data_IF_004334070332
#
_entry.id   IF_004334070332
#
_cell.length_a   1.000
_cell.length_b   1.000
_cell.length_c   1.000
_cell.angle_alpha   90.00
_cell.angle_beta   90.00
_cell.angle_gamma   90.00
#
_symmetry.space_group_name_H-M   'P 1'
#
loop_
_entity.id
_entity.type
_entity.pdbx_description
1 polymer ?
#
# COMPACT_ATOMS: atom_id res chain seq x y z
N UNK A 1 -13.89 -22.61 -32.35
CA UNK A 1 -12.97 -21.64 -31.69
C UNK A 1 -13.58 -20.91 -30.88
N UNK A 2 -13.45 -20.81 -29.93
CA UNK A 2 -14.45 -19.66 -29.16
C UNK A 2 -13.95 -18.33 -29.48
N UNK A 3 -15.16 -17.20 -29.55
CA UNK A 3 -14.54 -15.67 -29.75
C UNK A 3 -14.38 -14.96 -28.66
N UNK A 4 -13.14 -14.10 -28.31
CA UNK A 4 -12.91 -13.01 -27.85
C UNK A 4 -14.16 -11.80 -27.75
N UNK A 5 -14.68 -11.76 -26.67
CA UNK A 5 -15.77 -11.35 -26.58
C UNK A 5 -15.24 -9.43 -26.94
N UNK A 6 -14.36 -9.11 -26.05
CA UNK A 6 -13.91 -7.49 -26.28
C UNK A 6 -12.22 -7.90 -26.43
N UNK A 7 -11.14 -7.97 -27.46
CA UNK A 7 -9.90 -8.14 -27.82
C UNK A 7 -8.98 -7.21 -27.04
N UNK A 8 -9.41 -5.87 -27.17
CA UNK A 8 -9.09 -4.73 -27.13
C UNK A 8 -8.74 -3.77 -25.77
N UNK A 9 -9.53 -4.50 -24.83
CA UNK A 9 -9.67 -3.26 -23.59
C UNK A 9 -9.13 -4.83 -22.27
N UNK A 10 -8.65 -4.40 -21.63
CA UNK A 10 -8.26 -5.29 -20.37
C UNK A 10 -9.02 -4.22 -18.62
N UNK A 11 -8.92 -5.45 -18.05
CA UNK A 11 -9.79 -4.60 -17.02
C UNK A 11 -8.80 -4.90 -15.68
N UNK A 12 -8.39 -3.75 -15.03
CA UNK A 12 -7.90 -3.57 -13.88
C UNK A 12 -8.44 -4.47 -12.77
N UNK A 13 -7.64 -5.60 -11.73
CA UNK A 13 -8.26 -5.88 -11.57
C UNK A 13 -8.92 -5.32 -9.49
N UNK A 14 -8.29 -4.12 -9.51
CA UNK A 14 -8.84 -3.23 -8.46
C UNK A 14 -7.70 -1.96 -8.96
N UNK A 15 -8.41 -0.68 -8.51
CA UNK A 15 -7.69 0.56 -8.40
C UNK A 15 -8.43 0.91 -6.90
N UNK A 16 -7.21 1.36 -5.66
CA UNK A 16 -6.99 2.11 -4.53
C UNK A 16 -6.42 2.51 -4.59
N UNK A 17 -6.73 3.66 -3.96
CA UNK A 17 -6.39 5.02 -3.92
C UNK A 17 -6.24 5.70 -2.45
N UNK A 18 -5.28 6.03 -1.99
CA UNK A 18 -4.68 6.71 -0.02
C UNK A 18 -4.43 8.27 -0.49
N UNK A 19 -5.68 9.23 0.50
CA UNK A 19 -5.01 10.56 0.45
C UNK A 19 -3.86 10.80 1.60
N UNK A 20 -3.29 11.85 1.75
CA UNK A 20 -2.96 12.05 3.02
C UNK A 20 -3.74 12.92 3.46
N UNK A 21 -3.41 13.14 5.19
CA UNK A 21 -4.26 14.43 5.71
C UNK A 21 -4.95 15.52 5.43
N UNK A 22 -3.87 15.98 4.58
CA UNK A 22 -4.01 17.48 4.16
C UNK A 22 -5.14 17.02 2.50
N UNK A 23 -4.92 16.49 2.01
CA UNK A 23 -5.43 15.76 0.61
C UNK A 23 -4.76 16.63 -0.13
N UNK A 24 -3.39 16.70 -0.36
CA UNK A 24 -2.48 17.11 -0.89
C UNK A 24 -2.09 16.54 -1.90
N UNK A 25 -2.00 15.33 -1.36
CA UNK A 25 -1.49 14.01 -2.00
C UNK A 25 -2.14 12.69 -2.16
N UNK A 26 -1.96 11.94 -3.15
CA UNK A 26 -2.55 10.88 -3.14
C UNK A 26 -1.39 9.51 -3.53
N UNK A 27 -1.88 8.44 -2.54
CA UNK A 27 -1.05 7.38 -3.46
C UNK A 27 -2.31 6.06 -4.13
N UNK A 28 -1.85 6.39 -5.37
CA UNK A 28 -2.52 5.76 -6.33
C UNK A 28 -1.89 4.03 -6.22
N UNK A 29 -3.03 2.74 -6.12
CA UNK A 29 -2.61 2.00 -6.25
C UNK A 29 -3.27 1.49 -7.32
N UNK A 30 -2.50 0.66 -8.26
CA UNK A 30 -3.49 0.07 -9.49
C UNK A 30 -3.01 -1.14 -9.46
N UNK A 31 -3.98 -2.32 -9.54
CA UNK A 31 -3.33 -3.85 -9.42
C UNK A 31 -3.45 -4.43 -11.12
N UNK A 32 -2.71 -5.02 -11.21
CA UNK A 32 -2.63 -5.40 -12.89
C UNK A 32 -2.24 -7.19 -12.68
N UNK A 33 -2.32 -7.37 -14.05
CA UNK A 33 -2.64 -8.94 -14.41
C UNK A 33 -1.70 -9.16 -15.46
N UNK A 34 -1.84 -7.82 -16.73
CA UNK A 34 -1.11 -7.29 -17.64
C UNK A 34 -0.04 -6.67 -17.65
N UNK A 35 1.24 -7.55 -17.09
CA UNK A 35 2.64 -7.08 -16.81
C UNK A 35 3.29 -5.98 -17.54
N UNK A 36 3.08 -6.70 -18.82
CA UNK A 36 3.68 -5.71 -20.27
C UNK A 36 2.99 -4.36 -20.35
N UNK A 37 1.43 -3.99 -19.97
CA UNK A 37 0.91 -2.86 -19.66
C UNK A 37 1.08 -2.11 -18.93
N UNK A 38 1.65 -2.73 -17.57
CA UNK A 38 1.65 -2.17 -16.22
C UNK A 38 3.25 -1.40 -16.39
N UNK A 39 4.31 -1.83 -16.82
CA UNK A 39 5.09 -1.45 -17.06
C UNK A 39 5.53 -0.42 -18.30
N UNK A 40 4.32 -0.28 -19.39
CA UNK A 40 4.64 0.79 -20.17
C UNK A 40 3.91 1.82 -19.48
N UNK A 41 2.51 2.00 -18.74
CA UNK A 41 2.07 2.86 -18.00
C UNK A 41 2.83 3.55 -16.83
N UNK A 42 3.58 2.44 -16.20
CA UNK A 42 4.67 3.03 -15.34
C UNK A 42 5.96 4.14 -15.96
N UNK A 43 6.54 3.89 -16.96
CA UNK A 43 7.06 4.18 -17.97
C UNK A 43 6.52 5.75 -18.69
N UNK A 44 5.51 5.37 -18.81
CA UNK A 44 4.79 6.74 -19.97
C UNK A 44 4.32 7.86 -18.49
N UNK A 45 3.45 7.38 -17.97
CA UNK A 45 2.64 8.00 -16.89
C UNK A 45 3.26 8.39 -15.53
N UNK A 46 4.59 8.22 -15.73
CA UNK A 46 5.58 8.91 -14.71
C UNK A 46 6.00 10.60 -15.34
N UNK A 47 5.89 10.43 -16.80
CA UNK A 47 6.03 11.61 -17.35
C UNK A 47 4.73 13.24 -17.03
N UNK A 48 4.05 12.92 -16.44
CA UNK A 48 2.89 13.30 -15.73
C UNK A 48 3.08 14.33 -14.73
N UNK A 49 2.86 15.64 -15.32
CA UNK A 49 3.80 16.81 -14.22
C UNK A 49 2.93 16.75 -12.94
N UNK A 50 1.96 15.86 -12.24
CA UNK A 50 0.97 15.69 -11.37
C UNK A 50 1.93 14.40 -10.22
N UNK A 51 2.69 13.37 -11.35
CA UNK A 51 3.34 11.95 -10.89
C UNK A 51 4.36 12.63 -10.35
N UNK A 52 4.90 12.22 -8.87
CA UNK A 52 5.79 12.84 -8.14
C UNK A 52 6.86 11.36 -8.05
N UNK A 53 6.16 10.48 -8.08
CA UNK A 53 7.23 9.18 -8.20
C UNK A 53 6.48 8.01 -8.58
N UNK A 54 6.94 7.25 -9.24
CA UNK A 54 6.01 5.41 -9.49
C UNK A 54 6.98 4.29 -8.87
N UNK A 55 6.01 4.00 -8.60
CA UNK A 55 7.42 2.58 -8.41
C UNK A 55 6.60 1.11 -8.37
N UNK A 56 7.13 -0.13 -8.84
CA UNK A 56 6.32 -1.55 -8.65
C UNK A 56 6.89 -1.79 -7.63
N UNK A 57 5.71 -2.63 -6.84
CA UNK A 57 5.16 -3.35 -5.97
C UNK A 57 4.09 -5.03 -5.90
N UNK A 58 5.59 -5.64 -6.01
CA UNK A 58 4.18 -6.83 -6.21
C UNK A 58 3.72 -7.19 -7.36
N UNK A 59 2.46 -7.06 -7.70
CA UNK A 59 1.50 -7.07 -8.93
C UNK A 59 0.44 -5.59 -9.22
N UNK A 60 1.40 -4.61 -8.12
CA UNK A 60 0.84 -3.10 -8.37
C UNK A 60 1.63 -2.11 -8.99
N UNK A 61 1.60 -1.13 -9.33
CA UNK A 61 2.22 0.25 -9.82
C UNK A 61 1.50 1.10 -9.08
N UNK A 62 2.27 1.47 -7.81
CA UNK A 62 1.94 2.89 -6.94
C UNK A 62 2.65 3.90 -7.69
N UNK A 63 1.60 4.60 -7.58
CA UNK A 63 1.71 6.08 -7.98
C UNK A 63 1.74 7.37 -7.28
N UNK A 64 2.92 8.57 -6.53
CA UNK A 64 2.68 9.29 -5.54
C UNK A 64 2.41 10.16 -6.43
N UNK A 65 0.82 10.90 -6.45
CA UNK A 65 0.61 12.23 -7.18
C UNK A 65 0.43 12.83 -6.22
N UNK A 66 0.27 14.61 -6.40
CA UNK A 66 0.13 16.03 -6.16
C UNK A 66 -1.35 16.03 -6.53
N UNK A 67 -1.96 16.42 -5.95
CA UNK A 67 -3.17 17.35 -6.47
C UNK A 67 -3.63 18.57 -7.01
N UNK A 68 -4.07 18.46 -8.22
CA UNK A 68 -4.34 19.80 -9.51
C UNK A 68 -4.46 18.91 -10.68
N UNK A 69 -4.53 20.05 -11.59
CA UNK A 69 -4.92 19.29 -12.79
C UNK A 69 -3.62 20.27 -13.45
N UNK A 70 -2.97 19.37 -14.67
CA UNK A 70 -2.10 19.50 -15.36
C UNK A 70 -2.51 19.32 -16.96
N UNK A 71 -1.72 20.08 -17.98
CA UNK A 71 -2.08 20.02 -19.33
C UNK A 71 -0.93 18.96 -19.83
N UNK A 72 -1.51 18.10 -20.27
CA UNK A 72 -0.32 16.72 -21.09
C UNK A 72 -0.04 17.13 -22.13
N UNK A 73 1.27 17.31 -22.34
CA UNK A 73 1.75 18.05 -24.05
C UNK A 73 2.14 16.44 -24.59
N UNK A 74 0.84 15.61 -24.78
CA UNK A 74 0.99 14.22 -25.40
C UNK A 74 1.26 14.22 -27.06
N UNK A 75 2.32 13.14 -26.77
CA UNK A 75 3.25 12.62 -28.39
C UNK A 75 3.18 11.63 -28.13
N UNK A 76 3.00 10.88 -29.41
CA UNK A 76 2.91 9.44 -29.92
C UNK A 76 4.16 8.76 -29.38
N UNK A 77 3.76 7.89 -28.87
CA UNK A 77 5.78 7.06 -28.68
C UNK A 77 6.32 7.85 -27.66
N UNK A 78 6.21 8.85 -27.76
CA UNK A 78 7.04 9.50 -26.34
C UNK A 78 6.56 9.58 -25.14
N UNK A 79 5.29 10.41 -25.14
CA UNK A 79 4.48 10.69 -24.01
C UNK A 79 2.93 10.02 -24.61
N UNK A 80 2.81 9.27 -24.65
CA UNK A 80 1.13 8.74 -25.45
C UNK A 80 0.24 8.93 -24.44
N UNK A 81 0.32 9.40 -23.30
CA UNK A 81 -0.60 8.66 -22.08
C UNK A 81 -0.40 9.50 -20.67
N UNK A 82 -1.17 9.37 -19.73
CA UNK A 82 -0.82 10.03 -18.51
C UNK A 82 -1.93 10.23 -17.69
N UNK A 83 -1.72 11.19 -16.40
CA UNK A 83 -2.23 11.30 -15.18
C UNK A 83 -3.06 13.12 -15.62
N UNK A 84 -3.77 13.58 -16.14
CA UNK A 84 -4.12 15.20 -16.14
C UNK A 84 -4.88 15.43 -14.93
N UNK A 85 -5.37 14.84 -13.97
CA UNK A 85 -6.07 15.35 -12.97
C UNK A 85 -6.10 14.59 -11.97
N UNK A 86 -6.60 15.01 -10.47
CA UNK A 86 -6.04 14.18 -9.50
C UNK A 86 -6.65 15.11 -8.26
N UNK A 87 -7.89 15.14 -7.73
CA UNK A 87 -8.48 15.96 -6.47
C UNK A 87 -9.26 15.12 -5.79
N UNK A 88 -9.20 15.68 -4.39
CA UNK A 88 -9.67 14.74 -3.39
C UNK A 88 -10.81 15.74 -2.52
N UNK A 89 -11.72 15.37 -2.58
CA UNK A 89 -12.98 15.96 -2.40
C UNK A 89 -13.88 15.26 -1.34
N UNK A 90 -14.29 15.60 -0.46
CA UNK A 90 -15.27 15.19 0.38
C UNK A 90 -14.69 13.88 0.94
N UNK A 91 -15.18 12.81 0.83
CA UNK A 91 -15.19 10.93 0.63
C UNK A 91 -14.06 10.33 -0.68
N UNK A 92 -14.37 11.23 -1.68
CA UNK A 92 -13.88 10.32 -2.65
C UNK A 92 -12.23 11.29 -3.25
N UNK A 93 -11.97 10.77 -3.89
CA UNK A 93 -10.35 11.10 -4.98
C UNK A 93 -10.98 10.93 -6.19
N UNK A 94 -10.78 11.64 -7.49
CA UNK A 94 -10.85 11.80 -8.52
C UNK A 94 -9.22 11.91 -9.04
N UNK A 95 -9.34 10.94 -9.70
CA UNK A 95 -8.61 10.58 -11.11
C UNK A 95 -8.70 10.88 -12.70
N UNK A 96 -8.35 11.69 -13.15
CA UNK A 96 -8.36 11.89 -14.69
C UNK A 96 -6.95 11.49 -15.35
N UNK A 97 -7.32 10.52 -16.43
CA UNK A 97 -6.51 10.21 -17.41
C UNK A 97 -6.42 10.68 -18.77
N UNK A 98 -6.07 11.19 -19.77
CA UNK A 98 -5.61 11.04 -20.95
C UNK A 98 -4.28 10.07 -21.86
N UNK A 99 -4.93 9.94 -23.02
CA UNK A 99 -3.99 9.69 -23.95
C UNK A 99 -4.68 9.57 -25.39
N UNK A 100 -3.74 9.04 -26.42
CA UNK A 100 -3.15 9.39 -27.62
C UNK A 100 -3.70 7.67 -27.78
N UNK A 101 -4.40 7.64 -29.08
CA UNK A 101 -3.93 6.46 -29.83
C UNK A 101 -4.19 5.69 -29.21
N UNK A 102 -3.74 3.79 -29.21
CA UNK A 102 -3.53 3.01 -27.92
C UNK A 102 -3.60 3.29 -26.74
N UNK A 103 -2.49 4.17 -26.05
CA UNK A 103 -2.61 5.04 -24.81
C UNK A 103 -3.82 5.59 -24.47
N UNK A 104 -5.04 6.01 -25.61
CA UNK A 104 -6.28 6.40 -24.68
C UNK A 104 -7.20 5.41 -24.54
N UNK A 105 -6.92 4.39 -24.81
CA UNK A 105 -7.56 2.92 -24.55
C UNK A 105 -7.33 2.73 -23.51
N UNK A 106 -6.00 2.54 -22.70
CA UNK A 106 -6.06 2.14 -21.85
C UNK A 106 -6.23 3.32 -20.36
N UNK A 107 -6.50 4.64 -21.35
CA UNK A 107 -6.44 5.98 -20.53
C UNK A 107 -8.29 5.82 -20.34
N UNK A 108 -8.47 5.30 -20.67
CA UNK A 108 -10.23 5.12 -21.22
C UNK A 108 -11.18 4.29 -20.10
N UNK A 109 -11.45 3.35 -20.94
CA UNK A 109 -12.57 2.09 -20.50
C UNK A 109 -11.13 0.92 -19.25
N UNK A 110 -9.96 1.04 -19.62
CA UNK A 110 -9.43 -0.27 -18.98
C UNK A 110 -9.21 -0.42 -17.52
N UNK A 111 -9.07 1.06 -16.80
CA UNK A 111 -9.83 1.37 -15.36
C UNK A 111 -10.94 1.99 -15.23
N UNK A 112 -12.15 2.30 -15.58
CA UNK A 112 -13.23 2.42 -15.45
C UNK A 112 -14.09 1.51 -14.61
N UNK A 113 -13.95 0.15 -14.86
CA UNK A 113 -14.64 -0.82 -14.36
C UNK A 113 -13.76 -1.68 -13.25
N UNK A 114 -13.13 -1.06 -13.18
CA UNK A 114 -11.87 -1.24 -12.24
C UNK A 114 -12.96 -1.90 -10.91
N UNK A 115 -12.28 -3.18 -10.05
CA UNK A 115 -12.67 -2.93 -8.62
C UNK A 115 -12.16 -1.77 -8.22
N UNK A 116 -13.49 -1.17 -7.01
CA UNK A 116 -12.78 -0.34 -6.18
C UNK A 116 -13.32 1.48 -6.60
N UNK A 117 -13.30 1.32 -8.20
CA UNK A 117 -14.07 2.32 -8.89
C UNK A 117 -15.84 2.55 -8.22
N UNK A 118 -16.35 3.76 -7.80
CA UNK A 118 -17.84 3.89 -7.49
C UNK A 118 -18.29 4.36 -8.82
N UNK A 119 -17.77 5.40 -9.61
CA UNK A 119 -18.24 5.88 -10.67
C UNK A 119 -17.36 6.64 -11.72
N UNK A 120 -17.51 6.61 -12.96
CA UNK A 120 -16.17 6.89 -13.72
C UNK A 120 -17.26 7.68 -14.56
N UNK A 121 -16.85 9.03 -15.55
CA UNK A 121 -16.67 9.45 -16.71
C UNK A 121 -15.47 8.98 -17.96
N UNK A 122 -16.05 8.35 -19.31
CA UNK A 122 -14.81 8.09 -19.96
C UNK A 122 -15.39 8.23 -21.44
N UNK A 123 -14.44 8.75 -22.09
CA UNK A 123 -14.80 8.95 -23.76
C UNK A 123 -14.78 7.33 -24.41
N UNK A 124 -15.34 7.49 -25.72
CA UNK A 124 -15.72 5.97 -26.09
C UNK A 124 -13.78 6.14 -26.47
N UNK A 125 -13.42 4.64 -26.47
CA UNK A 125 -12.58 3.94 -27.61
C UNK A 125 -12.32 4.26 -28.56
N UNK A 126 -11.40 4.16 -28.76
CA UNK A 126 -10.99 4.20 -30.54
C UNK A 126 -9.34 5.04 -30.72
N UNK A 127 -8.70 3.56 -31.61
CA UNK A 127 -6.75 4.36 -31.97
C UNK A 127 -6.87 5.50 -32.79
N UNK A 128 -6.69 6.65 -32.17
CA UNK A 128 -6.13 7.53 -33.07
C UNK A 128 -6.66 8.71 -32.37
N UNK A 129 -7.57 9.03 -31.66
CA UNK A 129 -7.87 10.06 -30.95
C UNK A 129 -7.51 10.74 -29.48
N UNK A 130 -7.49 11.66 -29.28
CA UNK A 130 -7.57 11.96 -27.47
C UNK A 130 -8.52 11.53 -27.21
N UNK A 131 -8.33 10.44 -26.21
CA UNK A 131 -9.06 9.98 -25.10
C UNK A 131 -8.66 9.87 -23.64
N UNK A 132 -10.11 10.23 -22.98
CA UNK A 132 -9.53 9.59 -21.53
C UNK A 132 -10.90 9.77 -20.64
N UNK A 133 -10.46 9.11 -19.47
CA UNK A 133 -11.40 8.55 -18.12
C UNK A 133 -11.53 9.74 -16.90
N UNK A 134 -12.04 9.62 -16.19
CA UNK A 134 -12.26 10.30 -14.90
C UNK A 134 -12.51 8.95 -13.78
N UNK A 135 -12.05 8.23 -12.99
CA UNK A 135 -12.62 7.56 -12.12
C UNK A 135 -12.93 7.97 -10.86
N UNK A 136 -13.33 7.95 -10.06
CA UNK A 136 -13.64 8.08 -8.51
C UNK A 136 -13.91 7.30 -7.55
N UNK A 137 -12.96 7.44 -6.75
CA UNK A 137 -12.58 6.08 -5.83
C UNK A 137 -12.82 6.71 -3.90
N UNK A 138 -13.01 5.93 -3.21
CA UNK A 138 -13.33 6.51 -2.35
C UNK A 138 -11.81 6.96 -1.75
N UNK A 139 -12.11 7.71 -0.77
CA UNK A 139 -10.88 8.22 -0.39
C UNK A 139 -10.72 7.35 1.00
N UNK A 140 -9.64 6.99 1.24
CA UNK A 140 -9.17 6.02 2.13
C UNK A 140 -7.77 6.74 2.66
N UNK A 141 -7.86 6.14 4.15
CA UNK A 141 -6.65 6.82 4.83
C UNK A 141 -5.30 5.49 5.00
N UNK A 142 -4.29 5.87 4.85
CA UNK A 142 -3.37 4.33 5.38
C UNK A 142 -3.42 4.20 6.95
N UNK A 143 -3.50 2.94 6.67
CA UNK A 143 -3.20 2.51 8.17
C UNK A 143 -2.03 1.50 8.05
N UNK A 144 -1.12 0.96 8.68
CA UNK A 144 -0.44 0.06 8.86
C UNK A 144 -0.51 -0.79 10.10
N UNK A 145 -0.74 -2.02 10.32
CA UNK A 145 -1.21 -2.88 11.42
C UNK A 145 0.44 -3.49 11.60
N UNK A 146 1.12 -3.57 12.46
CA UNK A 146 2.05 -3.96 12.56
C UNK A 146 1.99 -5.87 14.08
N UNK A 147 2.66 -6.60 13.81
CA UNK A 147 3.01 -7.47 14.49
C UNK A 147 3.89 -8.40 14.97
N UNK A 148 4.22 -8.85 16.38
CA UNK A 148 5.61 -9.51 16.34
C UNK A 148 5.34 -10.33 17.68
N UNK A 149 6.06 -11.11 17.73
CA UNK A 149 6.11 -12.14 18.88
C UNK A 149 4.63 -13.16 19.01
N UNK A 150 4.29 -13.76 17.54
CA UNK A 150 3.07 -14.42 17.77
C UNK A 150 2.77 -15.96 17.60
N UNK A 151 3.80 -16.47 17.25
CA UNK A 151 4.93 -18.04 17.59
C UNK A 151 5.35 -18.65 18.74
N UNK A 152 5.27 -19.57 18.49
CA UNK A 152 6.43 -20.54 19.20
C UNK A 152 7.23 -21.15 18.82
N UNK A 153 8.61 -21.87 19.76
CA UNK A 153 9.84 -22.28 18.94
C UNK A 153 9.04 -23.74 18.11
N UNK A 154 8.16 -24.28 18.78
CA UNK A 154 7.32 -25.55 18.47
C UNK A 154 6.36 -25.17 17.16
N UNK A 155 5.29 -24.33 17.12
CA UNK A 155 4.17 -24.04 16.56
C UNK A 155 3.98 -22.87 16.19
N UNK A 156 3.72 -22.69 14.59
CA UNK A 156 3.08 -21.48 14.16
C UNK A 156 3.82 -20.35 13.23
N UNK A 157 3.63 -19.48 12.69
CA UNK A 157 4.64 -18.64 12.28
C UNK A 157 4.09 -17.48 11.61
N UNK A 158 4.45 -16.55 12.51
CA UNK A 158 3.96 -14.71 13.05
C UNK A 158 3.47 -14.71 11.26
N UNK A 159 4.34 -14.08 10.18
CA UNK A 159 3.77 -13.85 8.70
C UNK A 159 2.96 -14.62 8.66
N UNK A 160 2.63 -16.43 8.26
CA UNK A 160 1.19 -16.09 7.83
C UNK A 160 0.17 -16.43 8.70
N UNK A 161 0.55 -16.22 9.75
CA UNK A 161 -0.87 -15.70 10.81
C UNK A 161 -1.47 -14.10 10.47
N UNK A 162 0.04 -13.30 10.31
CA UNK A 162 -0.54 -11.69 10.08
C UNK A 162 -1.03 -11.86 8.67
N UNK A 163 -0.78 -12.97 7.74
CA UNK A 163 -0.97 -12.35 6.33
C UNK A 163 -2.64 -13.19 6.17
N UNK A 164 -3.12 -13.92 6.86
CA UNK A 164 -4.04 -14.50 6.64
C UNK A 164 -5.24 -13.69 7.85
N UNK A 165 -4.37 -13.55 8.70
CA UNK A 165 -5.54 -12.50 9.42
C UNK A 165 -6.20 -10.52 8.26
N UNK A 166 -5.21 -10.34 7.79
CA UNK A 166 -4.95 -9.28 6.71
C UNK A 166 -5.98 -9.29 5.52
N UNK A 167 -5.90 -10.50 5.18
CA UNK A 167 -7.11 -11.32 4.21
C UNK A 167 -8.63 -11.53 5.03
N UNK A 168 -8.68 -11.93 6.27
CA UNK A 168 -9.80 -11.97 6.57
C UNK A 168 -10.46 -10.86 7.16
N UNK A 169 -9.52 -9.68 7.14
CA UNK A 169 -10.25 -8.50 7.51
C UNK A 169 -10.68 -7.17 6.40
N UNK A 170 -10.08 -8.02 5.32
CA UNK A 170 -10.17 -7.22 3.72
C UNK A 170 -11.71 -7.06 3.74
N UNK A 171 -12.19 -6.24 3.62
CA UNK A 171 -13.66 -5.70 3.33
C UNK A 171 -13.57 -4.43 2.10
N UNK A 172 -15.18 -3.70 1.92
CA UNK A 172 -15.22 -2.58 1.03
C UNK A 172 -14.67 -1.55 1.17
N UNK A 173 -14.11 -1.27 2.88
CA UNK A 173 -13.93 -0.30 3.10
C UNK A 173 -12.80 -0.51 3.59
N UNK A 174 -11.87 -1.69 3.85
CA UNK A 174 -10.71 -1.95 4.09
C UNK A 174 -10.08 -2.69 3.91
N UNK A 175 -8.98 -2.29 2.33
CA UNK A 175 -8.65 -2.94 1.62
C UNK A 175 -7.03 -3.28 2.01
N UNK A 176 -6.95 -5.07 2.00
CA UNK A 176 -5.60 -4.87 2.21
C UNK A 176 -4.61 -4.74 1.09
N UNK A 177 -3.48 -4.26 1.19
CA UNK A 177 -2.46 -3.34 0.04
C UNK A 177 -0.97 -4.42 0.07
N UNK A 178 -0.81 -5.00 0.96
CA UNK A 178 0.55 -5.75 1.12
C UNK A 178 0.65 -6.03 2.57
N UNK A 179 1.84 -7.03 2.54
CA UNK A 179 2.64 -7.19 3.83
C UNK A 179 4.19 -7.42 3.58
N UNK A 180 4.94 -6.64 4.56
CA UNK A 180 6.15 -6.89 4.88
C UNK A 180 6.64 -7.54 5.75
N UNK A 181 7.67 -8.46 5.55
CA UNK A 181 8.59 -9.09 6.67
C UNK A 181 10.23 -8.37 6.79
N UNK A 182 10.37 -7.82 8.30
CA UNK A 182 11.09 -7.34 8.48
C UNK A 182 11.75 -7.83 9.74
N UNK A 183 12.78 -8.02 9.32
CA UNK A 183 14.15 -8.56 10.17
C UNK A 183 14.82 -8.01 11.01
N UNK A 184 14.95 -8.48 12.11
CA UNK A 184 14.97 -7.65 13.44
C UNK A 184 16.65 -8.10 13.65
N UNK A 185 17.24 -7.32 14.48
CA UNK A 185 18.14 -7.77 15.58
C UNK A 185 17.95 -8.97 16.03
N UNK A 186 18.94 -10.19 15.96
CA UNK A 186 19.03 -11.39 16.71
C UNK A 186 18.68 -11.25 18.39
N UNK A 187 17.74 -11.52 18.99
CA UNK A 187 18.24 -11.17 20.24
C UNK A 187 18.06 -12.00 21.17
N UNK A 188 18.54 -13.01 22.28
CA UNK A 188 18.60 -13.81 22.92
C UNK A 188 16.99 -15.01 23.22
N UNK A 189 15.80 -13.82 23.13
CA UNK A 189 14.51 -14.55 23.51
C UNK A 189 13.54 -14.63 22.21
N UNK A 190 14.32 -14.59 21.21
CA UNK A 190 13.87 -14.62 19.78
C UNK A 190 12.75 -15.88 19.56
N UNK A 191 12.19 -16.06 18.60
CA UNK A 191 12.14 -17.25 17.20
C UNK A 191 13.07 -17.38 17.02
N UNK A 192 12.80 -18.53 15.71
CA UNK A 192 14.32 -19.06 15.06
C UNK A 192 14.55 -17.71 14.09
N UNK A 193 13.73 -17.09 13.69
CA UNK A 193 14.07 -15.92 12.72
C UNK A 193 13.91 -14.38 13.10
N UNK A 194 13.46 -14.20 14.22
CA UNK A 194 13.48 -12.73 14.79
C UNK A 194 13.02 -11.89 13.72
N UNK A 195 11.25 -12.24 13.29
CA UNK A 195 11.08 -11.24 12.41
C UNK A 195 9.98 -10.74 12.94
N UNK A 196 9.58 -9.23 12.96
CA UNK A 196 8.03 -8.71 12.89
C UNK A 196 7.28 -8.59 11.29
N UNK A 197 5.88 -8.68 11.47
CA UNK A 197 5.42 -8.02 10.07
C UNK A 197 4.96 -6.80 10.35
N UNK A 198 4.89 -6.29 9.30
CA UNK A 198 3.94 -4.85 8.93
C UNK A 198 2.91 -4.96 7.73
N UNK A 199 1.73 -4.84 8.07
CA UNK A 199 0.58 -5.15 7.16
C UNK A 199 -0.35 -3.89 6.56
N UNK A 200 -0.05 -3.13 5.42
CA UNK A 200 -0.44 -2.10 5.15
C UNK A 200 -1.83 -2.23 4.36
N UNK A 201 -2.79 -1.40 5.17
CA UNK A 201 -3.97 -1.30 4.28
C UNK A 201 -4.41 0.15 3.93
N UNK A 202 -5.11 0.19 2.97
CA UNK A 202 -6.20 1.64 2.83
C UNK A 202 -7.28 1.36 3.45
N UNK A 203 -8.07 1.98 4.05
CA UNK A 203 -9.08 2.36 4.83
C UNK A 203 -10.34 3.29 5.14
N UNK A 204 -11.24 3.37 5.18
CA UNK A 204 -11.88 4.64 5.61
C UNK A 204 -13.16 4.42 7.05
N UNK A 205 -12.72 2.98 7.45
CA UNK A 205 -12.81 2.61 8.68
C UNK A 205 -11.75 1.85 9.83
N UNK A 206 -10.59 2.53 9.96
CA UNK A 206 -9.37 2.24 10.56
C UNK A 206 -10.12 2.11 11.99
N UNK A 207 -10.84 2.35 12.49
CA UNK A 207 -11.49 1.94 14.29
C UNK A 207 -11.61 0.18 14.24
N UNK A 208 -12.68 0.03 12.86
CA UNK A 208 -13.21 -1.03 12.57
C UNK A 208 -12.20 -2.41 12.47
N UNK A 209 -11.14 -1.46 11.47
CA UNK A 209 -10.44 -2.76 10.67
C UNK A 209 -9.36 -3.05 12.22
N UNK A 210 -8.69 -2.21 12.93
CA UNK A 210 -7.98 -2.50 14.30
C UNK A 210 -8.84 -3.54 14.91
N UNK A 211 -9.78 -3.22 15.18
CA UNK A 211 -10.70 -4.02 16.47
C UNK A 211 -10.75 -5.36 15.77
N UNK A 212 -11.43 -5.56 14.29
CA UNK A 212 -11.20 -6.74 13.68
C UNK A 212 -10.31 -7.56 13.56
N UNK A 213 -9.12 -7.20 13.38
CA UNK A 213 -7.57 -7.04 13.37
C UNK A 213 -7.28 -7.54 14.50
N UNK A 214 -7.25 -7.07 15.78
CA UNK A 214 -6.97 -7.64 16.73
C UNK A 214 -7.68 -8.67 17.51
N UNK A 215 -8.99 -8.80 17.44
CA UNK A 215 -10.19 -9.56 17.26
C UNK A 215 -9.20 -11.29 17.18
N UNK A 216 -9.15 -11.29 15.96
CA UNK A 216 -8.29 -12.37 15.36
C UNK A 216 -7.17 -12.71 15.69
N UNK A 217 -6.13 -11.74 16.56
CA UNK A 217 -5.09 -12.02 16.31
C UNK A 217 -5.10 -12.64 18.48
N UNK A 218 -5.63 -11.88 18.85
CA UNK A 218 -5.92 -12.45 20.67
C UNK A 218 -6.73 -13.93 20.37
N UNK A 219 -7.70 -14.48 18.93
CA UNK A 219 -7.87 -16.11 19.66
C UNK A 219 -6.93 -16.34 18.65
N UNK A 220 -6.07 -16.17 17.78
CA UNK A 220 -4.71 -17.51 17.11
C UNK A 220 -3.41 -17.15 17.48
N UNK A 221 -3.26 -16.29 18.13
CA UNK A 221 -1.77 -16.17 18.67
C UNK A 221 -1.54 -17.30 19.32
N UNK A 222 -0.17 -17.40 19.40
CA UNK A 222 0.45 -18.62 20.52
C UNK A 222 1.23 -17.85 21.53
N UNK A 223 1.63 -16.71 21.47
CA UNK A 223 2.44 -16.26 22.56
C UNK A 223 1.42 -15.14 23.53
N UNK A 224 2.03 -15.04 24.64
CA UNK A 224 1.17 -13.91 26.68
C UNK A 224 2.09 -12.76 25.57
N UNK A 225 3.46 -12.89 24.78
CA UNK A 225 3.70 -11.72 24.62
C UNK A 225 4.14 -10.77 23.12
N UNK A 226 2.88 -11.07 22.48
CA UNK A 226 2.28 -10.62 21.15
C UNK A 226 2.55 -8.80 21.21
N UNK A 227 3.32 -8.24 20.25
CA UNK A 227 3.09 -7.34 20.10
C UNK A 227 2.02 -7.07 18.81
N UNK A 228 1.09 -5.53 19.37
CA UNK A 228 0.33 -5.36 17.96
C UNK A 228 0.21 -3.98 17.86
N UNK A 229 0.84 -2.81 16.95
CA UNK A 229 1.08 -1.72 16.66
C UNK A 229 0.39 -1.31 15.40
N UNK A 230 -0.21 -0.38 15.12
CA UNK A 230 -0.91 0.41 14.62
C UNK A 230 -0.56 2.14 14.05
N UNK A 231 0.15 2.46 12.77
CA UNK A 231 0.49 3.46 12.36
C UNK A 231 -0.94 3.89 11.93
N UNK A 232 -1.36 4.99 11.58
CA UNK A 232 -2.72 6.02 11.23
C UNK A 232 -2.02 7.32 10.07
N UNK A 233 -1.81 6.96 9.43
CA UNK A 233 -0.79 7.94 8.44
C UNK A 233 0.02 7.84 7.23
N UNK A 234 0.04 9.06 6.06
CA UNK A 234 0.55 8.61 4.97
C UNK A 234 2.10 8.23 4.91
N UNK A 235 3.23 8.96 5.66
CA UNK A 235 4.03 8.88 5.83
C UNK A 235 4.65 8.27 7.21
N UNK A 236 5.22 7.24 7.27
CA UNK A 236 5.91 6.74 8.57
C UNK A 236 7.28 6.68 9.32
N UNK A 237 7.95 7.94 8.21
CA UNK A 237 9.08 8.47 8.71
C UNK A 237 9.39 9.30 10.53
N UNK A 238 8.70 9.45 10.63
CA UNK A 238 8.87 9.71 12.10
C UNK A 238 9.41 8.53 13.23
N UNK A 239 9.13 7.34 13.00
CA UNK A 239 9.63 5.95 13.55
C UNK A 239 10.67 5.31 12.74
N UNK A 240 11.03 6.13 11.61
CA UNK A 240 12.90 5.38 11.03
C UNK A 240 13.30 5.03 12.10
N UNK A 241 14.03 6.05 12.99
CA UNK A 241 14.97 6.33 13.71
C UNK A 241 14.72 4.80 14.28
N UNK A 242 13.51 4.83 15.54
CA UNK A 242 13.39 3.86 16.00
C UNK A 242 13.52 2.08 15.42
N UNK A 243 13.05 1.98 14.41
CA UNK A 243 13.05 0.76 13.56
C UNK A 243 14.48 0.53 13.32
N UNK A 244 15.12 1.91 13.05
CA UNK A 244 16.64 1.31 12.41
C UNK A 244 17.61 1.19 13.91
N UNK A 245 17.06 1.78 15.18
CA UNK A 245 18.09 1.25 16.52
C UNK A 245 17.65 -0.30 16.27
N UNK A 246 16.17 -0.83 16.37
CA UNK A 246 15.97 -2.15 16.39
C UNK A 246 16.73 -2.98 15.48
N UNK A 247 16.83 -2.92 14.54
CA UNK A 247 17.56 -3.94 13.54
C UNK A 247 19.05 -3.52 14.18
N UNK A 248 19.68 -2.90 14.47
CA UNK A 248 20.96 -2.60 14.83
C UNK A 248 21.34 -3.17 15.79
N UNK A 249 20.37 -3.39 17.30
CA UNK A 249 20.67 -3.74 18.42
C UNK A 249 19.15 -3.83 19.05
N UNK A 250 19.94 -4.19 20.89
CA UNK A 250 18.59 -3.98 21.45
C UNK A 250 18.41 -2.80 21.74
N UNK A 251 17.33 -2.84 22.26
CA UNK A 251 16.74 -1.25 22.93
C UNK A 251 15.40 -1.75 24.10
N UNK A 252 15.40 -0.90 24.61
CA UNK A 252 14.42 -0.85 26.18
C UNK A 252 13.38 0.00 25.81
N UNK A 253 11.87 -1.07 26.35
CA UNK A 253 10.92 -0.74 26.95
C UNK A 253 11.07 0.83 26.99
N UNK A 254 11.62 1.53 27.69
CA UNK A 254 11.84 3.34 27.77
C UNK A 254 12.12 3.86 26.44
N UNK A 255 12.62 3.41 25.45
CA UNK A 255 12.62 4.05 24.22
C UNK A 255 11.47 3.94 23.07
N UNK A 256 10.83 2.61 23.60
CA UNK A 256 9.48 2.68 22.79
C UNK A 256 8.59 3.38 23.61
N UNK A 257 8.61 3.60 24.68
CA UNK A 257 7.74 5.08 25.38
C UNK A 257 7.83 6.52 25.46
N UNK A 258 9.46 6.28 25.03
CA UNK A 258 9.49 7.74 24.54
C UNK A 258 8.65 8.45 23.10
N UNK A 259 8.43 7.55 22.45
CA UNK A 259 7.40 7.89 21.16
C UNK A 259 6.42 8.20 21.22
N UNK A 260 6.16 9.49 20.84
CA UNK A 260 4.78 10.14 21.42
C UNK A 260 4.10 10.94 19.98
N UNK A 261 4.09 10.44 18.85
CA UNK A 261 3.59 10.54 17.69
C UNK A 261 1.61 10.34 17.95
N UNK A 262 1.21 10.53 17.59
CA UNK A 262 -0.46 10.08 18.07
C UNK A 262 -1.04 9.64 16.69
N UNK A 263 0.05 9.40 15.72
CA UNK A 263 -0.71 8.67 14.35
C UNK A 263 -0.03 7.18 14.98
N UNK A 264 0.81 6.77 15.99
CA UNK A 264 1.11 5.67 16.80
C UNK A 264 0.21 5.16 17.99
N UNK A 265 -0.09 3.98 17.78
CA UNK A 265 -0.96 2.93 18.58
C UNK A 265 -0.50 2.45 19.20
N UNK A 266 0.22 1.47 20.34
CA UNK A 266 0.42 0.33 20.65
C UNK A 266 -0.70 -0.36 21.37
N UNK A 267 -1.10 -1.44 20.55
CA UNK A 267 -3.06 -1.92 20.95
C UNK A 267 -2.78 -3.32 22.21
N UNK A 268 -1.34 -4.09 21.98
CA UNK A 268 -1.36 -4.97 22.58
C UNK A 268 0.32 -4.92 22.89
N UNK A 269 0.51 -4.98 23.92
CA UNK A 269 1.97 -4.05 24.59
C UNK A 269 2.81 -5.46 25.54
N UNK A 270 2.96 -6.56 24.50
CA UNK A 270 4.02 -7.73 25.30
C UNK A 270 5.02 -7.09 24.63
N UNK A 271 5.82 -8.24 24.90
CA UNK A 271 7.35 -8.25 24.16
C UNK A 271 7.77 -7.56 22.50
N UNK A 272 6.80 -7.97 22.04
CA UNK A 272 6.63 -8.03 20.54
C UNK A 272 6.53 -6.63 20.40
N UNK A 273 6.10 -6.05 20.95
CA UNK A 273 5.46 -4.23 21.01
C UNK A 273 6.37 -3.39 20.35
N UNK A 274 7.57 -3.81 20.73
CA UNK A 274 9.28 -3.15 20.48
C UNK A 274 9.51 -3.39 18.80
N UNK A 275 9.00 -4.93 18.80
CA UNK A 275 9.06 -5.36 16.94
C UNK A 275 8.11 -4.91 15.69
N UNK A 276 6.93 -4.65 16.27
CA UNK A 276 5.79 -4.65 15.89
C UNK A 276 5.98 -2.99 15.46
N UNK A 277 6.70 -1.88 16.32
CA UNK A 277 6.65 -0.76 16.30
C UNK A 277 7.86 -0.14 15.38
N UNK A 278 9.12 -1.28 15.33
CA UNK A 278 10.19 -1.23 14.65
C UNK A 278 9.73 -1.79 13.26
N UNK A 279 8.97 -2.47 12.68
CA UNK A 279 8.57 -2.66 11.67
C UNK A 279 7.51 -1.44 10.49
N UNK A 280 6.98 -0.76 11.09
CA UNK A 280 6.27 -0.34 10.38
C UNK A 280 6.71 1.19 9.17
N UNK A 281 8.16 1.58 9.77
CA UNK A 281 8.71 2.22 8.94
C UNK A 281 9.00 1.72 7.57
N UNK A 282 9.27 -0.22 7.53
CA UNK A 282 9.38 -0.49 6.75
C UNK A 282 8.54 -1.26 5.94
N UNK A 283 7.41 -0.99 5.39
CA UNK A 283 6.40 -1.22 5.07
C UNK A 283 6.71 -0.82 3.51
N UNK A 284 6.65 -1.67 2.37
CA UNK A 284 6.82 -1.78 1.08
C UNK A 284 8.48 -1.84 0.90
N UNK A 285 9.20 -1.61 1.82
CA UNK A 285 10.78 -1.44 1.39
C UNK A 285 11.85 -2.52 1.72
N UNK A 286 11.22 -3.68 0.85
CA UNK A 286 11.47 -4.95 1.19
C UNK A 286 12.82 -5.34 1.28
N UNK A 287 13.93 -4.97 0.44
CA UNK A 287 15.55 -4.96 0.59
C UNK A 287 15.93 -4.04 1.72
N UNK A 288 14.93 -3.13 2.51
CA UNK A 288 15.91 -3.29 3.64
C UNK A 288 15.14 -3.62 4.64
N UNK A 289 13.84 -3.87 4.69
CA UNK A 289 13.15 -4.95 5.62
C UNK A 289 13.43 -5.98 5.74
N UNK A 290 13.93 -7.08 4.73
CA UNK A 290 14.78 -7.75 5.06
C UNK A 290 16.49 -8.36 5.19
N UNK A 291 16.64 -6.93 4.82
CA UNK A 291 18.41 -6.76 5.33
C UNK A 291 18.72 -6.95 6.85
N UNK A 292 19.73 -7.83 7.46
CA UNK A 292 20.18 -8.26 8.52
C UNK A 292 21.12 -7.27 8.95
N UNK A 293 21.03 -5.63 9.97
CA UNK A 293 21.72 -4.74 10.09
C UNK A 293 22.71 -5.14 11.61
N UNK A 294 23.63 -6.19 11.57
CA UNK A 294 24.51 -6.90 12.77
C UNK A 294 26.28 -6.21 12.66
N UNK A 295 25.98 -5.59 11.47
CA UNK A 295 27.53 -5.08 11.98
C UNK A 295 28.46 -5.97 10.91
N UNK A 296 27.85 -7.16 10.66
CA UNK A 296 28.99 -8.28 9.54
C UNK A 296 28.06 -7.79 7.95
N UNK A 297 28.42 -6.78 7.29
CA UNK A 297 28.16 -6.84 6.10
C UNK A 297 29.10 -5.24 5.51
#
# INVERSE_FOLDING_TARGET
MEKLSDPYTIRYPQIVAVADESGEHVELIEFFDCVGGAMWVKRHYAQSPLVRSVRTVGATNRYLLRTGTADLALEGSVFPAGIAGVAVEGEEIAVTYRGLGGGGVGASICRAEARGVIRYESDPAGGGRLAGSTIWLPRRERVIIAVDDTDTPEEGATWTLAHNIARAVEDDRSRYLSHTIVQLFPVPYRTKNCVAIACEFATSDPVGLVRHYRDYLEEYTLSDETGMAVWRGFDSAPLEEFGRRVKRGEVSAGDLAALTDRRLSVVMNGRGAIGAVAAIPFATRYEEALALWNGVG
#
